data_IF_034524523328
#
_entry.id   IF_034524523328
#
_cell.length_a   1.000
_cell.length_b   1.000
_cell.length_c   1.000
_cell.angle_alpha   90.00
_cell.angle_beta   90.00
_cell.angle_gamma   90.00
#
_symmetry.space_group_name_H-M   'P 1'
#
loop_
_entity.id
_entity.type
_entity.pdbx_description
1 polymer ?
#
# COMPACT_ATOMS: atom_id res chain seq x y z
N UNK A 1 -28.96 -96.61 19.45
CA UNK A 1 -27.86 -95.44 19.02
C UNK A 1 -28.19 -94.53 18.59
N UNK A 2 -28.15 -93.30 19.41
CA UNK A 2 -28.42 -91.96 18.71
C UNK A 2 -27.41 -90.89 18.98
N UNK A 3 -26.92 -90.54 17.77
CA UNK A 3 -25.73 -89.61 17.81
C UNK A 3 -26.29 -88.22 17.98
N UNK A 4 -24.77 -87.49 18.70
CA UNK A 4 -24.77 -86.12 19.14
C UNK A 4 -25.07 -85.17 17.86
N UNK A 5 -25.55 -83.78 18.16
CA UNK A 5 -25.12 -82.57 17.12
C UNK A 5 -25.36 -81.71 17.91
N UNK A 6 -24.08 -80.98 18.09
CA UNK A 6 -24.13 -79.62 18.66
C UNK A 6 -22.69 -79.23 18.12
N UNK A 7 -22.56 -77.72 17.94
CA UNK A 7 -22.09 -76.91 17.32
C UNK A 7 -21.65 -76.48 16.17
N UNK A 8 -22.14 -75.60 15.63
CA UNK A 8 -21.54 -74.81 14.54
C UNK A 8 -22.48 -73.62 13.97
N UNK A 9 -22.78 -72.85 15.44
CA UNK A 9 -23.29 -71.27 15.25
C UNK A 9 -23.14 -70.34 16.01
N UNK A 10 -21.71 -70.41 16.74
CA UNK A 10 -21.44 -69.35 17.71
C UNK A 10 -19.93 -68.99 17.47
N UNK A 11 -19.41 -68.96 16.39
CA UNK A 11 -18.09 -68.75 16.29
C UNK A 11 -17.64 -67.61 14.98
N UNK A 12 -19.06 -66.87 14.01
CA UNK A 12 -18.68 -66.10 13.56
C UNK A 12 -18.67 -64.52 13.73
N UNK A 13 -19.59 -64.72 14.66
CA UNK A 13 -19.95 -63.31 15.30
C UNK A 13 -19.25 -62.43 15.65
N UNK A 14 -18.28 -63.26 17.04
CA UNK A 14 -17.10 -62.22 17.38
C UNK A 14 -16.04 -61.95 16.25
N UNK A 15 -15.87 -62.55 15.30
CA UNK A 15 -14.37 -62.44 14.35
C UNK A 15 -15.06 -60.98 13.00
N UNK A 16 -16.44 -60.90 12.86
CA UNK A 16 -17.24 -60.15 12.54
C UNK A 16 -17.37 -58.84 13.57
N UNK A 17 -17.48 -58.81 15.08
CA UNK A 17 -17.71 -57.56 15.29
C UNK A 17 -16.18 -57.08 15.74
N UNK A 18 -14.76 -58.25 16.14
CA UNK A 18 -14.09 -57.16 16.30
C UNK A 18 -13.60 -57.07 15.06
N UNK A 19 -13.59 -57.24 13.54
CA UNK A 19 -13.52 -56.46 12.19
C UNK A 19 -14.46 -55.67 12.56
N UNK A 20 -15.58 -54.85 12.52
CA UNK A 20 -16.25 -54.15 12.87
C UNK A 20 -15.93 -53.12 13.87
N UNK A 21 -15.91 -53.38 15.17
CA UNK A 21 -14.81 -52.88 16.38
C UNK A 21 -13.43 -51.86 16.10
N UNK A 22 -12.73 -52.98 14.85
CA UNK A 22 -11.48 -52.72 14.85
C UNK A 22 -11.55 -51.67 13.28
N UNK A 23 -12.63 -51.72 12.40
CA UNK A 23 -12.71 -50.94 11.59
C UNK A 23 -13.55 -49.27 12.30
N UNK A 24 -14.40 -49.00 13.04
CA UNK A 24 -14.81 -48.75 13.97
C UNK A 24 -13.66 -47.43 14.53
N UNK A 25 -12.83 -48.01 15.40
CA UNK A 25 -11.19 -47.81 16.13
C UNK A 25 -10.34 -46.96 14.59
N UNK A 26 -10.43 -47.50 13.55
CA UNK A 26 -9.57 -47.21 12.45
C UNK A 26 -9.98 -45.77 12.13
N UNK A 27 -11.63 -45.45 12.15
CA UNK A 27 -12.47 -44.14 11.72
C UNK A 27 -12.39 -43.49 12.84
N UNK A 28 -11.91 -43.52 13.98
CA UNK A 28 -12.16 -42.63 15.16
C UNK A 28 -10.56 -42.30 15.22
N UNK A 29 -9.86 -43.19 14.92
CA UNK A 29 -8.31 -42.70 14.76
C UNK A 29 -8.08 -41.53 13.77
N UNK A 30 -8.85 -42.02 12.44
CA UNK A 30 -8.82 -40.89 11.54
C UNK A 30 -9.55 -39.58 11.77
N UNK A 31 -9.78 -39.23 13.15
CA UNK A 31 -9.74 -37.89 13.62
C UNK A 31 -8.59 -37.26 13.39
N UNK A 32 -7.93 -37.15 12.02
CA UNK A 32 -6.75 -36.32 11.67
C UNK A 32 -6.93 -35.28 12.25
N UNK A 33 -6.24 -34.71 13.13
CA UNK A 33 -5.60 -34.03 13.91
C UNK A 33 -4.74 -32.79 12.91
N UNK A 34 -6.03 -32.10 12.11
CA UNK A 34 -5.57 -31.09 11.13
C UNK A 34 -5.52 -29.91 12.09
N UNK A 35 -4.70 -30.02 12.94
CA UNK A 35 -4.16 -28.38 13.81
C UNK A 35 -2.70 -28.42 14.38
N UNK A 36 -1.79 -29.00 13.32
CA UNK A 36 -0.68 -28.55 12.81
C UNK A 36 -1.16 -27.09 11.72
N UNK A 37 -2.04 -26.30 12.08
CA UNK A 37 -1.83 -24.80 12.23
C UNK A 37 -0.40 -24.71 12.73
N UNK A 38 0.23 -23.78 11.77
CA UNK A 38 1.40 -23.24 12.26
C UNK A 38 0.78 -22.44 11.98
N UNK A 39 0.22 -21.80 13.36
CA UNK A 39 -0.56 -20.62 13.86
C UNK A 39 0.73 -19.72 13.86
N UNK A 40 1.43 -19.08 13.01
CA UNK A 40 2.54 -17.82 13.28
C UNK A 40 1.15 -16.92 14.10
N UNK A 41 1.43 -17.44 15.49
CA UNK A 41 1.24 -16.09 15.99
C UNK A 41 0.86 -14.75 15.83
N UNK A 42 0.29 -13.79 15.52
CA UNK A 42 0.23 -12.80 15.25
C UNK A 42 1.01 -12.12 16.42
N UNK A 43 2.13 -11.72 16.17
CA UNK A 43 2.95 -11.52 16.97
C UNK A 43 2.17 -9.59 17.76
N UNK A 44 1.75 -10.27 18.89
CA UNK A 44 1.11 -9.16 19.55
C UNK A 44 2.27 -8.12 19.98
N UNK A 45 3.24 -8.00 19.40
CA UNK A 45 4.35 -6.94 19.42
C UNK A 45 4.41 -5.83 18.42
N UNK A 46 3.32 -5.82 17.40
CA UNK A 46 3.36 -4.64 16.77
C UNK A 46 3.43 -3.47 16.73
N UNK A 47 3.05 -3.23 18.27
CA UNK A 47 3.26 -1.69 19.06
C UNK A 47 4.44 -1.34 19.46
N UNK A 48 5.40 -1.94 19.80
CA UNK A 48 6.56 -1.97 20.30
C UNK A 48 8.28 -2.02 19.17
N UNK A 49 7.92 -2.22 17.94
CA UNK A 49 9.14 -2.22 17.35
C UNK A 49 8.97 -1.53 16.52
N UNK A 50 9.76 -0.06 15.87
CA UNK A 50 9.71 0.87 15.71
C UNK A 50 10.34 1.21 14.28
N UNK A 51 11.03 -0.19 13.96
CA UNK A 51 11.53 -0.73 12.66
C UNK A 51 10.73 -0.86 11.87
N UNK A 52 9.78 -0.07 10.58
CA UNK A 52 8.93 -0.34 9.40
C UNK A 52 9.07 -0.48 7.92
N UNK A 53 8.65 -0.88 7.70
CA UNK A 53 8.72 -1.18 5.65
C UNK A 53 7.81 -1.28 5.26
N UNK A 54 7.37 -0.09 4.15
CA UNK A 54 6.19 -0.71 2.92
C UNK A 54 7.04 -1.38 1.58
N UNK A 55 6.84 -2.46 1.25
CA UNK A 55 7.23 -2.66 0.01
C UNK A 55 5.93 -2.71 -1.31
N UNK A 56 6.36 -1.90 -2.34
CA UNK A 56 5.40 -1.64 -3.06
C UNK A 56 6.11 -2.49 -4.71
N UNK A 57 5.22 -3.12 -5.44
CA UNK A 57 5.60 -3.65 -6.58
C UNK A 57 4.83 -3.05 -8.06
N UNK A 58 5.47 -2.50 -8.91
CA UNK A 58 4.41 -1.60 -9.88
C UNK A 58 4.78 -2.70 -11.41
N UNK A 59 3.16 -2.25 -12.31
CA UNK A 59 3.32 -2.35 -13.54
C UNK A 59 3.55 -4.47 -13.17
N UNK A 60 2.54 -5.29 -12.37
CA UNK A 60 1.89 -6.48 -12.68
C UNK A 60 3.02 -7.39 -13.37
N UNK A 61 4.58 -7.16 -13.30
CA UNK A 61 5.22 -8.33 -14.02
C UNK A 61 5.30 -9.51 -13.64
N UNK A 62 5.40 -10.27 -14.02
CA UNK A 62 5.45 -11.87 -13.99
C UNK A 62 6.55 -12.54 -13.26
N UNK A 63 7.57 -11.53 -13.28
CA UNK A 63 8.81 -12.45 -11.81
C UNK A 63 8.17 -11.83 -10.82
N UNK A 64 7.01 -10.52 -10.37
CA UNK A 64 7.28 -10.23 -9.29
C UNK A 64 6.24 -11.91 -8.69
N UNK A 65 5.58 -12.22 -9.10
CA UNK A 65 4.56 -13.74 -9.29
C UNK A 65 5.54 -14.48 -9.03
N UNK A 66 6.47 -14.91 -9.97
CA UNK A 66 6.96 -16.39 -10.19
C UNK A 66 8.58 -16.17 -9.41
N UNK A 67 9.11 -15.00 -9.11
CA UNK A 67 10.88 -14.85 -8.16
C UNK A 67 10.49 -14.06 -7.09
N UNK A 68 9.54 -13.03 -6.73
CA UNK A 68 9.62 -12.39 -5.78
C UNK A 68 8.70 -12.78 -5.08
N UNK A 69 7.50 -13.27 -5.24
CA UNK A 69 6.54 -13.79 -4.00
C UNK A 69 7.18 -15.07 -3.36
N UNK A 70 8.17 -15.65 -3.83
CA UNK A 70 8.44 -16.86 -3.33
C UNK A 70 9.34 -16.47 -2.25
N UNK A 71 10.31 -15.38 -2.39
CA UNK A 71 11.09 -14.47 -1.46
C UNK A 71 10.78 -13.69 -0.47
N UNK A 72 9.86 -13.31 -0.57
CA UNK A 72 8.69 -12.67 -0.09
C UNK A 72 8.17 -13.86 1.49
N UNK A 73 7.39 -15.02 1.04
CA UNK A 73 6.58 -16.21 1.14
C UNK A 73 7.70 -16.53 2.26
N UNK A 74 9.01 -16.60 2.10
CA UNK A 74 10.17 -17.41 2.92
C UNK A 74 10.31 -16.66 4.04
N UNK A 75 10.34 -14.92 4.11
CA UNK A 75 10.50 -14.19 5.66
C UNK A 75 8.82 -14.09 5.73
N UNK A 76 7.80 -14.77 5.51
CA UNK A 76 6.33 -14.28 6.05
C UNK A 76 5.88 -12.71 5.23
N UNK A 77 6.78 -12.14 4.51
CA UNK A 77 6.76 -10.69 4.31
C UNK A 77 5.15 -10.78 2.99
N UNK A 78 4.39 -9.53 3.38
CA UNK A 78 3.17 -9.21 2.47
C UNK A 78 3.32 -8.09 1.96
N UNK A 79 3.42 -7.43 0.83
CA UNK A 79 3.59 -6.41 0.24
C UNK A 79 2.20 -5.78 -0.45
N UNK A 80 2.25 -4.76 -1.19
CA UNK A 80 1.39 -4.14 -2.19
C UNK A 80 1.47 -4.09 -3.43
N UNK A 81 0.72 -4.30 -4.44
CA UNK A 81 1.34 -4.87 -6.01
C UNK A 81 0.27 -3.77 -6.81
N UNK A 82 0.74 -3.13 -7.21
CA UNK A 82 0.21 -1.72 -7.73
C UNK A 82 -0.03 -2.68 -9.53
N UNK A 83 -1.37 -2.02 -10.10
CA UNK A 83 -2.02 -2.99 -11.20
C UNK A 83 -2.60 -2.36 -12.13
N UNK A 84 -1.65 -2.34 -13.32
CA UNK A 84 -2.61 -2.17 -14.27
C UNK A 84 -3.18 -2.99 -14.94
N UNK A 85 -4.51 -2.64 -14.89
CA UNK A 85 -5.83 -3.84 -14.96
C UNK A 85 -5.56 -4.46 -16.85
N UNK A 86 -5.80 -3.17 -17.94
CA UNK A 86 -5.74 -3.56 -19.21
C UNK A 86 -3.68 -4.82 -19.64
N UNK A 87 -2.79 -4.66 -18.22
CA UNK A 87 -2.05 -5.91 -18.57
C UNK A 87 -2.28 -7.14 -18.35
N UNK A 88 -3.18 -7.31 -17.47
CA UNK A 88 -3.59 -8.75 -17.02
C UNK A 88 -4.35 -9.65 -18.04
N UNK A 89 -4.21 -10.38 -18.62
CA UNK A 89 -4.07 -11.32 -19.82
C UNK A 89 -4.18 -11.10 -20.96
N UNK A 90 -3.32 -9.92 -21.01
CA UNK A 90 -3.52 -9.49 -22.68
C UNK A 90 -2.03 -8.70 -22.59
N UNK A 91 -0.84 -8.43 -22.24
CA UNK A 91 0.21 -8.48 -22.22
C UNK A 91 1.67 -9.28 -21.74
N UNK A 92 2.01 -10.08 -23.02
CA UNK A 92 3.31 -10.95 -22.45
C UNK A 92 4.17 -10.58 -21.38
N UNK A 93 4.80 -11.30 -20.67
CA UNK A 93 5.83 -11.00 -19.52
C UNK A 93 5.01 -10.08 -18.08
N UNK A 94 3.35 -10.03 -18.08
CA UNK A 94 2.76 -9.41 -16.95
C UNK A 94 2.50 -10.78 -16.76
N UNK A 95 1.56 -10.31 -15.44
CA UNK A 95 0.57 -11.57 -14.66
C UNK A 95 -0.79 -11.32 -15.50
N UNK A 96 -1.20 -12.98 -15.18
CA UNK A 96 -2.52 -12.94 -15.69
C UNK A 96 -3.46 -12.77 -14.12
N UNK A 97 -4.54 -13.15 -14.38
CA UNK A 97 -5.84 -12.52 -13.27
C UNK A 97 -5.63 -13.65 -11.81
N UNK A 98 -5.31 -15.04 -12.37
CA UNK A 98 -5.28 -15.98 -11.37
C UNK A 98 -3.70 -15.95 -10.95
N UNK A 99 -3.18 -15.22 -11.20
CA UNK A 99 -1.54 -15.27 -10.13
C UNK A 99 -2.14 -13.63 -9.40
N UNK A 100 -2.46 -12.66 -9.60
CA UNK A 100 -2.73 -11.40 -9.53
C UNK A 100 -4.05 -11.87 -7.54
N UNK A 101 -5.31 -12.39 -8.47
CA UNK A 101 -6.22 -13.32 -7.13
C UNK A 101 -4.94 -14.16 -6.38
N UNK A 102 -4.37 -14.74 -6.65
CA UNK A 102 -3.49 -15.45 -5.65
C UNK A 102 -2.74 -14.79 -4.74
N UNK A 103 -2.37 -13.64 -5.00
CA UNK A 103 -1.57 -13.14 -4.11
C UNK A 103 -1.71 -12.07 -3.43
N UNK A 104 -3.69 -11.65 -3.74
CA UNK A 104 -4.86 -11.16 -3.29
C UNK A 104 -5.39 -12.16 -1.70
N UNK A 105 -5.65 -13.81 -2.40
CA UNK A 105 -6.02 -14.13 -1.59
C UNK A 105 -5.23 -14.84 -0.20
N UNK A 106 -3.76 -14.60 -0.95
CA UNK A 106 -2.79 -15.15 0.37
C UNK A 106 -2.32 -13.87 1.01
N UNK A 107 -3.36 -12.79 1.07
CA UNK A 107 -2.90 -11.49 2.06
C UNK A 107 -1.89 -10.24 1.11
N UNK A 108 -1.62 -10.34 0.25
CA UNK A 108 -0.38 -9.29 -0.57
C UNK A 108 -2.23 -8.27 -0.48
N UNK A 109 -1.55 -6.92 -0.44
CA UNK A 109 -2.48 -5.96 -0.96
C UNK A 109 -2.22 -5.42 -2.24
N UNK A 110 -3.59 -4.92 -2.70
CA UNK A 110 -3.49 -4.86 -4.20
C UNK A 110 -3.77 -3.06 -4.35
N UNK A 111 -2.99 -2.73 -4.85
CA UNK A 111 -3.46 -1.43 -5.39
C UNK A 111 -3.85 -1.31 -6.82
N UNK A 112 -4.48 0.16 -7.21
CA UNK A 112 -4.54 0.20 -8.72
C UNK A 112 -3.48 1.23 -9.38
N UNK A 113 -3.09 0.67 -10.22
CA UNK A 113 -2.00 1.53 -11.40
C UNK A 113 -2.62 2.05 -12.70
N UNK A 114 -4.09 2.53 -12.63
CA UNK A 114 -4.85 2.95 -14.04
C UNK A 114 -5.21 1.72 -14.79
N UNK A 115 -5.95 2.24 -16.13
CA UNK A 115 -6.12 0.90 -16.78
C UNK A 115 -5.17 0.98 -18.21
N UNK A 116 -4.45 1.74 -18.40
CA UNK A 116 -3.34 1.32 -19.65
C UNK A 116 -1.90 2.28 -19.07
N UNK A 117 -1.28 2.13 -17.63
CA UNK A 117 -0.28 3.17 -17.60
C UNK A 117 0.05 4.42 -18.25
N UNK A 118 -1.03 5.30 -17.98
CA UNK A 118 -0.95 6.70 -18.71
C UNK A 118 -0.81 7.39 -17.38
N UNK A 119 -0.30 8.74 -18.41
CA UNK A 119 0.49 9.77 -18.08
C UNK A 119 -0.88 10.82 -17.70
N UNK A 120 -0.72 11.22 -16.71
CA UNK A 120 -2.30 11.88 -15.77
C UNK A 120 -2.29 13.25 -16.10
N UNK A 121 -1.31 14.24 -16.24
CA UNK A 121 -0.62 15.13 -16.40
C UNK A 121 -1.59 15.74 -17.57
N UNK A 122 -1.25 15.43 -18.69
CA UNK A 122 -2.26 16.51 -19.73
C UNK A 122 -3.30 15.61 -20.36
N UNK A 123 -4.07 14.51 -19.65
CA UNK A 123 -5.06 13.81 -19.41
C UNK A 123 -6.57 14.66 -19.35
N UNK A 124 -7.27 14.75 -20.46
CA UNK A 124 -8.71 14.71 -20.26
C UNK A 124 -9.77 14.40 -19.49
N UNK A 125 -10.35 15.04 -18.91
CA UNK A 125 -11.46 14.81 -17.50
C UNK A 125 -12.34 13.02 -17.88
N UNK A 126 -12.07 12.79 -19.33
CA UNK A 126 -12.97 11.99 -19.93
C UNK A 126 -11.91 10.24 -20.09
N UNK A 127 -10.67 10.82 -20.06
CA UNK A 127 -9.22 10.25 -20.37
C UNK A 127 -9.17 9.71 -18.91
N UNK A 128 -9.68 10.98 -17.71
CA UNK A 128 -9.36 10.80 -16.62
C UNK A 128 -10.07 9.41 -15.56
N UNK A 129 -11.20 9.93 -15.75
CA UNK A 129 -12.16 9.25 -15.46
C UNK A 129 -12.13 7.70 -15.87
N UNK A 130 -11.74 7.14 -16.91
CA UNK A 130 -11.47 6.06 -17.89
C UNK A 130 -9.94 5.47 -16.95
N UNK A 131 -9.19 5.82 -17.17
CA UNK A 131 -7.91 5.50 -16.70
C UNK A 131 -8.30 5.39 -14.97
N UNK A 132 -8.67 6.37 -14.27
CA UNK A 132 -8.89 6.05 -12.46
C UNK A 132 -10.04 5.06 -12.24
N UNK A 133 -11.10 5.69 -12.81
CA UNK A 133 -12.40 5.10 -12.48
C UNK A 133 -12.69 3.21 -12.92
N UNK A 134 -12.23 3.55 -14.26
CA UNK A 134 -12.25 2.17 -14.40
C UNK A 134 -11.54 1.28 -14.20
N UNK A 135 -9.91 1.67 -13.95
CA UNK A 135 -9.65 0.67 -13.53
C UNK A 135 -10.06 0.19 -11.83
N UNK A 136 -10.85 0.84 -10.82
CA UNK A 136 -11.11 0.59 -9.89
C UNK A 136 -12.54 -0.31 -10.02
N UNK A 137 -13.06 0.00 -11.15
CA UNK A 137 -13.97 -0.95 -11.75
C UNK A 137 -13.88 -2.64 -11.77
N UNK A 138 -12.78 -2.35 -12.88
CA UNK A 138 -12.06 -3.47 -13.04
C UNK A 138 -11.88 -4.43 -12.47
N UNK A 139 -10.76 -3.79 -11.05
CA UNK A 139 -10.21 -4.78 -10.13
C UNK A 139 -11.21 -5.31 -9.21
N UNK A 140 -12.66 -4.54 -9.02
CA UNK A 140 -14.18 -4.92 -8.28
C UNK A 140 -14.72 -5.97 -8.94
N UNK A 141 -14.40 -6.15 -10.63
CA UNK A 141 -15.19 -7.44 -11.17
C UNK A 141 -14.91 -8.33 -10.61
N UNK A 142 -13.21 -8.75 -10.32
CA UNK A 142 -12.33 -9.84 -9.90
C UNK A 142 -12.50 -9.72 -8.60
N UNK A 143 -13.48 -8.80 -7.51
CA UNK A 143 -13.69 -9.14 -6.09
C UNK A 143 -12.88 -8.36 -4.89
N UNK A 144 -11.73 -7.57 -5.91
CA UNK A 144 -10.67 -7.21 -5.42
C UNK A 144 -10.78 -5.62 -5.48
N UNK A 145 -10.89 -4.75 -3.80
CA UNK A 145 -11.55 -3.63 -3.81
C UNK A 145 -10.41 -2.76 -2.61
N UNK A 146 -9.57 -2.81 -4.16
CA UNK A 146 -8.05 -1.72 -3.85
C UNK A 146 -8.16 -0.30 -3.60
N UNK A 147 -7.92 -0.10 -2.17
CA UNK A 147 -8.52 1.37 -1.73
C UNK A 147 -6.91 2.20 -2.03
N UNK A 148 -5.81 2.00 -1.82
CA UNK A 148 -4.90 2.68 -2.59
C UNK A 148 -4.39 2.90 -4.23
N UNK A 149 -3.91 3.98 -4.96
CA UNK A 149 -3.90 4.37 -5.82
C UNK A 149 -2.17 4.49 -6.48
N UNK A 150 -1.87 4.56 -7.34
CA UNK A 150 -0.25 4.66 -8.10
C UNK A 150 -0.14 5.74 -9.27
N UNK A 151 0.06 6.65 -9.16
CA UNK A 151 0.38 7.73 -9.86
C UNK A 151 1.33 6.88 -11.08
N UNK A 152 1.31 6.50 -12.77
CA UNK A 152 1.91 6.09 -13.74
C UNK A 152 3.09 7.16 -13.37
N UNK A 153 4.57 6.77 -13.91
CA UNK A 153 5.67 8.35 -13.72
C UNK A 153 5.52 9.17 -13.12
N UNK A 154 4.79 9.35 -11.31
CA UNK A 154 4.48 9.92 -10.71
C UNK A 154 4.36 11.47 -10.77
N UNK A 155 3.32 11.84 -12.22
CA UNK A 155 2.59 12.32 -12.76
C UNK A 155 0.93 12.62 -12.52
N UNK A 156 1.14 13.75 -12.65
CA UNK A 156 -0.66 14.64 -12.40
C UNK A 156 -0.91 14.68 -10.75
N UNK A 157 0.13 14.44 -9.89
CA UNK A 157 -0.25 13.80 -8.32
C UNK A 157 -0.35 15.32 -7.78
N UNK A 158 0.19 16.67 -8.33
CA UNK A 158 0.32 17.84 -8.34
C UNK A 158 -1.39 18.60 -8.93
N UNK A 159 -1.42 17.36 -9.35
CA UNK A 159 -3.02 18.25 -10.24
C UNK A 159 -4.12 18.06 -9.66
N UNK A 160 -4.72 19.22 -8.94
CA UNK A 160 -6.12 19.50 -8.33
C UNK A 160 -7.60 18.45 -8.99
N UNK A 161 -7.33 18.35 -10.44
CA UNK A 161 -8.08 17.58 -11.25
C UNK A 161 -8.22 16.47 -11.31
N UNK A 162 -6.94 15.65 -11.39
CA UNK A 162 -6.39 14.43 -11.19
C UNK A 162 -6.64 14.15 -9.80
N UNK A 163 -6.71 14.99 -8.54
CA UNK A 163 -6.56 14.19 -7.47
C UNK A 163 -7.91 14.48 -7.03
N UNK A 164 -9.01 15.08 -7.64
CA UNK A 164 -10.19 15.14 -7.54
C UNK A 164 -10.87 14.18 -7.67
N UNK A 165 -10.19 13.30 -9.19
CA UNK A 165 -10.89 12.03 -9.62
C UNK A 165 -9.98 10.92 -9.18
N UNK A 166 -8.97 11.16 -8.63
CA UNK A 166 -8.15 9.89 -7.59
C UNK A 166 -9.52 9.74 -6.12
N UNK A 167 -10.03 10.71 -5.66
CA UNK A 167 -10.44 10.83 -4.50
C UNK A 167 -11.57 10.08 -4.44
N UNK A 168 -12.35 10.01 -5.58
CA UNK A 168 -13.63 9.54 -5.74
C UNK A 168 -13.78 8.04 -5.58
N UNK A 169 -12.53 7.61 -6.07
CA UNK A 169 -12.60 5.87 -6.22
C UNK A 169 -11.43 5.33 -5.18
N UNK A 170 -10.74 6.00 -4.95
CA UNK A 170 -9.33 5.84 -3.88
C UNK A 170 -9.35 6.52 -2.48
N UNK A 171 -9.06 5.97 -1.48
CA UNK A 171 -8.44 6.42 -0.11
C UNK A 171 -7.51 7.52 -0.03
N UNK A 172 -6.44 6.51 -0.53
CA UNK A 172 -4.58 6.88 -0.22
C UNK A 172 -4.18 6.93 -1.85
N UNK A 173 -3.43 7.63 -2.25
CA UNK A 173 -2.53 7.81 -3.54
C UNK A 173 -1.37 7.90 -3.28
N UNK A 174 0.16 7.21 -3.74
CA UNK A 174 1.34 7.65 -3.95
C UNK A 174 2.08 7.81 -4.93
N UNK A 175 3.34 8.81 -5.11
CA UNK A 175 3.93 9.33 -5.69
C UNK A 175 5.24 8.29 -5.65
N UNK A 176 6.46 8.86 -6.50
CA UNK A 176 7.49 7.89 -6.61
C UNK A 176 8.53 9.30 -5.72
N UNK A 177 8.97 10.13 -5.08
CA UNK A 177 9.60 11.06 -5.05
C UNK A 177 10.34 11.53 -3.98
N UNK A 178 10.11 10.19 -3.21
CA UNK A 178 11.09 10.68 -1.62
C UNK A 178 11.16 9.44 -0.59
N UNK A 179 12.59 9.37 -0.44
CA UNK A 179 12.49 7.73 0.14
C UNK A 179 11.89 7.87 2.01
N UNK A 180 11.38 8.57 2.41
CA UNK A 180 10.28 8.57 3.45
C UNK A 180 8.89 9.49 3.11
N UNK A 181 7.70 8.56 3.34
CA UNK A 181 6.48 9.13 3.88
C UNK A 181 6.62 9.79 5.46
N UNK A 182 6.04 10.82 6.16
CA UNK A 182 6.09 11.50 6.77
C UNK A 182 4.57 11.40 7.66
N UNK A 183 4.38 10.84 8.22
CA UNK A 183 2.54 10.31 8.77
C UNK A 183 1.93 12.07 9.12
N UNK A 184 2.84 12.73 9.98
CA UNK A 184 2.09 14.19 9.97
C UNK A 184 2.65 15.45 8.94
N UNK A 185 3.06 14.77 7.61
CA UNK A 185 3.02 15.73 6.46
C UNK A 185 4.24 16.68 6.53
N UNK A 186 5.20 16.92 7.88
CA UNK A 186 6.01 18.12 8.31
C UNK A 186 7.55 17.79 7.59
N UNK A 187 8.08 16.62 7.04
CA UNK A 187 9.31 15.82 7.48
C UNK A 187 10.08 17.41 6.27
N UNK A 188 9.09 17.91 5.21
CA UNK A 188 9.64 18.33 3.73
C UNK A 188 9.95 20.19 4.52
N UNK A 189 10.29 20.29 5.25
CA UNK A 189 10.67 21.41 5.56
C UNK A 189 11.13 22.72 4.83
N UNK A 190 12.07 22.33 3.96
CA UNK A 190 12.60 22.97 2.30
C UNK A 190 11.80 23.45 1.60
N UNK A 191 10.55 22.43 1.47
CA UNK A 191 9.90 22.82 0.20
C UNK A 191 7.96 23.66 0.79
N UNK A 192 8.12 22.88 2.17
CA UNK A 192 6.77 23.38 2.69
C UNK A 192 6.96 23.73 4.40
N UNK A 193 6.20 24.46 4.92
CA UNK A 193 5.66 24.66 6.24
C UNK A 193 4.34 24.34 6.77
N UNK A 194 3.81 23.41 6.04
CA UNK A 194 2.75 22.68 6.07
C UNK A 194 2.85 21.34 7.45
N UNK A 195 1.82 21.95 8.19
CA UNK A 195 1.94 21.02 9.94
C UNK A 195 0.82 19.86 10.10
N UNK A 196 0.50 19.67 8.97
CA UNK A 196 -0.56 18.30 8.19
C UNK A 196 -0.63 17.81 6.90
N UNK A 197 -1.01 16.86 7.11
CA UNK A 197 -1.76 16.00 5.62
C UNK A 197 -2.98 16.75 5.20
N UNK A 198 -3.57 17.99 5.28
CA UNK A 198 -4.94 17.98 4.48
C UNK A 198 -4.55 18.03 3.57
N UNK A 199 -5.45 17.47 2.39
CA UNK A 199 -5.63 17.65 0.97
C UNK A 199 -5.66 19.01 -0.09
N UNK A 200 -6.54 19.60 1.10
CA UNK A 200 -6.44 21.41 0.35
C UNK A 200 -6.19 22.33 1.78
N UNK A 201 -5.77 23.18 0.80
CA UNK A 201 -5.80 24.89 1.84
C UNK A 201 -7.04 25.31 1.64
N UNK A 202 -7.35 26.70 2.81
CA UNK A 202 -8.87 26.97 3.07
C UNK A 202 -9.30 27.29 1.71
N UNK A 203 -8.30 28.02 0.58
CA UNK A 203 -7.96 29.05 -0.43
C UNK A 203 -8.47 27.17 -1.75
N UNK A 204 -8.30 26.40 -1.19
CA UNK A 204 -8.70 25.06 -2.17
C UNK A 204 -7.86 24.90 -3.10
N UNK A 205 -6.42 25.37 -2.88
CA UNK A 205 -5.25 24.75 -3.82
C UNK A 205 -4.39 23.24 -2.92
N UNK A 206 -4.30 22.72 -3.52
CA UNK A 206 -3.28 21.13 -2.93
C UNK A 206 -2.35 21.85 -2.13
N UNK A 207 -2.24 21.10 -0.99
CA UNK A 207 -0.87 21.05 -0.09
C UNK A 207 0.09 20.12 -0.98
N UNK A 208 1.38 20.38 -0.23
CA UNK A 208 2.85 19.50 -0.60
C UNK A 208 2.69 18.44 -0.58
N UNK A 209 1.97 18.25 0.43
CA UNK A 209 2.22 16.55 1.01
C UNK A 209 0.77 16.36 1.75
N UNK A 210 -0.20 14.83 1.30
CA UNK A 210 -1.43 14.94 1.79
C UNK A 210 -1.58 13.11 1.36
N UNK A 211 -2.64 12.86 1.33
CA UNK A 211 -3.26 11.33 1.36
C UNK A 211 -3.40 10.70 0.15
N UNK A 212 -3.27 11.82 -0.93
CA UNK A 212 -3.45 11.44 -1.97
C UNK A 212 -2.07 11.79 -2.96
N UNK A 213 -0.39 12.41 -2.33
CA UNK A 213 0.55 12.23 -2.59
C UNK A 213 1.56 11.76 -1.51
N UNK A 214 1.20 10.36 -1.08
CA UNK A 214 2.41 9.81 -0.12
C UNK A 214 3.80 9.50 -0.82
N UNK A 215 4.38 9.48 -0.13
CA UNK A 215 6.25 9.53 -1.06
C UNK A 215 6.61 8.17 -0.85
N UNK A 216 6.88 7.22 -1.79
CA UNK A 216 7.76 6.13 -1.62
C UNK A 216 9.23 6.87 -2.70
N UNK A 217 10.11 5.81 -2.85
CA UNK A 217 11.49 5.89 -3.02
C UNK A 217 11.15 4.65 -4.32
N UNK A 218 10.97 5.00 -5.66
CA UNK A 218 11.71 3.93 -6.36
C UNK A 218 13.05 3.64 -6.85
N UNK A 219 13.36 2.33 -6.77
CA UNK A 219 14.24 1.62 -6.12
C UNK A 219 15.34 1.38 -7.50
N UNK A 220 14.42 0.33 -8.26
CA UNK A 220 15.04 0.81 -9.91
C UNK A 220 15.40 1.94 -10.67
N UNK A 221 14.56 2.74 -10.07
CA UNK A 221 14.84 4.50 -10.67
C UNK A 221 16.01 4.71 -10.24
N UNK A 222 16.71 4.61 -9.27
CA UNK A 222 17.63 5.00 -8.36
C UNK A 222 18.63 4.60 -8.72
N UNK A 223 18.73 3.32 -9.30
CA UNK A 223 19.38 2.49 -9.76
C UNK A 223 20.16 3.07 -11.59
N UNK A 224 18.70 3.24 -12.08
CA UNK A 224 18.92 4.34 -13.64
C UNK A 224 20.01 5.13 -13.07
N UNK A 225 19.11 6.32 -12.34
CA UNK A 225 19.88 7.42 -12.40
C UNK A 225 21.07 7.98 -12.05
N UNK A 226 21.84 6.59 -11.09
CA UNK A 226 22.84 6.95 -10.44
C UNK A 226 24.11 5.91 -10.80
N UNK A 227 23.37 4.91 -11.70
CA UNK A 227 24.31 3.95 -12.50
C UNK A 227 24.81 3.16 -11.39
N UNK A 228 23.93 2.81 -10.61
CA UNK A 228 24.55 1.85 -9.43
C UNK A 228 24.66 0.02 -9.75
N UNK A 229 25.66 -0.20 -9.23
CA UNK A 229 25.95 -1.84 -9.79
C UNK A 229 25.14 -2.41 -8.17
N UNK A 230 24.89 -3.34 -8.16
CA UNK A 230 23.75 -4.39 -7.36
C UNK A 230 24.68 -4.16 -5.51
N UNK A 231 26.01 -3.65 -5.31
CA UNK A 231 26.84 -3.93 -4.09
C UNK A 231 26.39 -1.74 -3.64
N UNK A 232 26.09 -1.40 -4.51
CA UNK A 232 25.78 0.29 -3.94
C UNK A 232 24.66 0.09 -3.75
N UNK A 233 23.67 0.05 -4.99
CA UNK A 233 22.12 0.01 -4.37
C UNK A 233 21.67 -0.69 -3.70
N UNK A 234 22.21 -2.42 -2.78
CA UNK A 234 22.04 -2.74 -1.48
C UNK A 234 22.23 -1.27 -0.27
N UNK A 235 23.76 -1.42 -0.73
CA UNK A 235 23.88 -0.21 0.26
C UNK A 235 23.20 0.87 0.62
N UNK A 236 22.58 1.68 -0.62
CA UNK A 236 21.69 2.53 -1.11
C UNK A 236 20.04 2.27 -0.04
N UNK A 237 19.62 0.89 -0.23
CA UNK A 237 18.69 0.49 0.48
C UNK A 237 18.60 0.65 2.07
N UNK A 238 19.61 -0.07 2.57
CA UNK A 238 20.23 0.00 3.58
C UNK A 238 19.76 1.12 4.39
N UNK A 239 20.82 2.42 3.70
CA UNK A 239 20.54 3.88 3.93
C UNK A 239 19.20 3.75 4.00
N UNK A 240 18.44 3.93 3.13
CA UNK A 240 16.86 4.36 3.11
C UNK A 240 16.01 3.45 4.06
N UNK A 241 16.08 2.35 4.28
CA UNK A 241 15.11 1.59 5.51
C UNK A 241 15.88 2.31 7.17
N UNK A 242 17.14 2.53 6.91
CA UNK A 242 17.49 2.91 8.49
C UNK A 242 17.28 4.32 8.36
N UNK A 243 17.23 4.83 7.85
CA UNK A 243 17.06 6.38 7.85
C UNK A 243 15.50 6.75 8.54
N UNK A 244 14.51 6.07 8.69
CA UNK A 244 13.31 6.10 10.06
C UNK A 244 13.99 5.99 10.74
N UNK A 245 15.14 5.70 11.69
CA UNK A 245 15.70 5.63 13.30
C UNK A 245 15.74 7.33 13.59
N UNK A 246 16.10 8.19 12.31
CA UNK A 246 16.12 9.80 12.87
C UNK A 246 14.77 10.00 13.60
N UNK A 247 13.72 9.35 13.51
CA UNK A 247 12.40 9.82 13.73
C UNK A 247 11.34 8.81 14.12
N UNK A 248 11.63 7.50 14.32
CA UNK A 248 10.71 6.68 15.05
C UNK A 248 11.38 6.10 16.22
N UNK A 249 10.76 5.93 17.16
CA UNK A 249 10.97 6.03 18.77
C UNK A 249 10.26 5.17 19.45
N UNK A 250 10.71 3.94 20.39
CA UNK A 250 9.88 3.78 21.44
C UNK A 250 8.33 3.14 21.05
N UNK A 251 8.72 2.58 19.96
CA UNK A 251 7.27 2.05 19.24
C UNK A 251 6.11 3.08 18.32
N UNK A 252 6.62 4.51 18.59
CA UNK A 252 5.81 5.29 17.62
C UNK A 252 6.71 5.27 15.84
N UNK A 253 6.00 5.28 14.88
CA UNK A 253 6.20 5.82 14.01
C UNK A 253 5.80 6.84 13.36
N UNK A 254 6.91 7.49 12.74
CA UNK A 254 6.75 9.33 12.29
C UNK A 254 6.63 9.31 10.76
N UNK A 255 7.89 8.48 10.22
CA UNK A 255 8.34 8.03 9.03
C UNK A 255 8.82 6.69 9.03
N UNK A 256 7.85 6.22 7.41
CA UNK A 256 7.99 4.86 6.88
C UNK A 256 8.80 5.48 5.43
N UNK A 257 9.87 4.50 5.39
CA UNK A 257 10.48 3.73 3.84
C UNK A 257 9.64 3.30 2.99
N UNK A 258 8.92 3.75 2.09
CA UNK A 258 8.19 3.34 1.25
C UNK A 258 9.22 2.84 -0.03
N UNK A 259 9.30 1.40 -0.74
CA UNK A 259 10.00 0.95 -1.34
C UNK A 259 9.36 0.29 -2.60
N UNK A 260 9.64 0.99 -4.05
CA UNK A 260 9.09 0.39 -5.29
C UNK A 260 10.29 -0.02 -5.98
N UNK A 261 9.51 -0.99 -6.15
CA UNK A 261 9.94 -2.06 -7.53
C UNK A 261 9.17 -2.33 -8.24
N UNK A 262 9.57 -2.27 -9.99
CA UNK A 262 9.06 -2.08 -10.79
C UNK A 262 9.16 -3.50 -11.65
N UNK A 263 11.06 -3.96 -11.64
CA UNK A 263 11.56 -4.90 -12.45
C UNK A 263 12.37 -6.22 -11.24
N UNK A 264 11.49 -6.08 -10.17
CA UNK A 264 12.29 -7.33 -9.19
C UNK A 264 12.36 -8.75 -9.70
N UNK A 265 13.60 -9.34 -10.31
CA UNK A 265 13.61 -10.77 -10.92
C UNK A 265 13.85 -10.61 -12.00
N UNK A 266 13.57 -9.62 -12.70
CA UNK A 266 13.79 -9.52 -14.23
C UNK A 266 14.96 -9.62 -14.76
N UNK A 267 15.54 -10.18 -16.01
CA UNK A 267 16.77 -10.24 -16.37
C UNK A 267 16.82 -8.57 -16.63
N UNK A 268 18.36 -8.24 -16.56
CA UNK A 268 18.86 -7.03 -17.05
C UNK A 268 20.03 -6.70 -15.83
N UNK A 269 19.94 -5.31 -16.17
CA UNK A 269 21.04 -4.38 -15.49
C UNK A 269 21.15 -3.31 -14.76
N UNK A 270 20.03 -2.47 -15.68
CA UNK A 270 20.12 -0.67 -15.60
C UNK A 270 18.65 -0.70 -15.05
N UNK A 271 17.62 -0.71 -15.10
CA UNK A 271 16.42 -0.83 -14.16
C UNK A 271 15.76 -1.72 -13.83
N UNK A 272 16.16 -2.61 -13.00
CA UNK A 272 15.97 -3.85 -12.44
C UNK A 272 16.83 -4.27 -11.11
N UNK A 273 16.20 -4.68 -10.35
CA UNK A 273 16.40 -5.21 -9.10
C UNK A 273 16.65 -7.30 -9.30
N UNK A 274 17.78 -7.54 -9.35
CA UNK A 274 18.37 -8.91 -9.30
C UNK A 274 17.85 -9.60 -8.64
N UNK A 275 17.75 -11.04 -8.55
CA UNK A 275 17.20 -11.88 -7.28
C UNK A 275 17.78 -12.00 -6.10
N UNK A 276 19.11 -11.98 -6.62
CA UNK A 276 20.17 -12.43 -5.79
C UNK A 276 20.05 -10.88 -4.90
N UNK A 277 19.72 -9.80 -5.48
CA UNK A 277 19.73 -8.56 -4.70
C UNK A 277 18.95 -8.52 -3.81
N UNK A 278 17.29 -8.38 -4.38
CA UNK A 278 16.47 -8.41 -3.44
C UNK A 278 16.63 -9.73 -2.55
N UNK A 279 16.31 -10.66 -2.62
CA UNK A 279 17.56 -11.86 -1.52
C UNK A 279 17.70 -11.71 -0.12
N UNK A 280 19.23 -10.57 -0.63
CA UNK A 280 19.94 -10.18 0.54
C UNK A 280 19.06 -8.66 1.12
N UNK A 281 18.54 -8.24 0.65
CA UNK A 281 17.50 -7.04 0.76
C UNK A 281 16.30 -7.74 1.77
N UNK A 282 15.46 -8.48 1.53
CA UNK A 282 14.27 -9.32 2.30
C UNK A 282 15.22 -9.90 3.55
N UNK A 283 16.35 -10.16 3.24
CA UNK A 283 17.20 -10.90 4.25
C UNK A 283 17.75 -10.09 5.58
N UNK A 284 18.16 -9.14 4.63
CA UNK A 284 18.55 -7.70 5.74
C UNK A 284 17.24 -7.41 6.66
N UNK A 285 15.89 -7.16 5.99
CA UNK A 285 15.29 -6.69 6.86
C UNK A 285 14.80 -8.07 7.52
N UNK A 286 14.47 -8.97 7.57
CA UNK A 286 14.39 -9.95 8.26
C UNK A 286 15.34 -10.10 9.36
N UNK A 287 16.28 -10.35 8.77
CA UNK A 287 17.57 -10.35 10.43
C UNK A 287 17.53 -8.88 11.19
N UNK A 288 17.33 -7.86 10.61
CA UNK A 288 16.88 -6.62 11.39
C UNK A 288 15.53 -6.11 11.86
N UNK A 289 14.87 -7.51 12.06
CA UNK A 289 13.64 -7.70 12.46
C UNK A 289 12.76 -6.37 12.40
N UNK A 290 12.62 -5.87 11.14
CA UNK A 290 11.67 -4.61 10.56
C UNK A 290 10.31 -5.24 10.78
N UNK A 291 8.94 -4.74 10.83
CA UNK A 291 7.87 -4.73 10.33
C UNK A 291 7.81 -4.55 8.84
N UNK A 292 7.68 -5.30 8.03
CA UNK A 292 6.80 -5.11 6.51
C UNK A 292 5.47 -5.26 6.70
N UNK A 293 5.16 -3.83 6.53
CA UNK A 293 3.38 -3.66 5.93
C UNK A 293 3.59 -3.58 4.79
N UNK A 294 1.84 -2.79 4.56
CA UNK A 294 1.55 -2.70 2.73
C UNK A 294 0.65 -1.56 3.12
N UNK A 295 -0.05 -0.89 2.23
CA UNK A 295 -0.28 0.81 2.13
C UNK A 295 -1.96 0.45 2.70
N UNK A 296 -2.39 -1.37 3.13
CA UNK A 296 -3.43 -1.58 3.37
C UNK A 296 -3.19 -1.11 5.26
N UNK A 297 -2.11 -1.05 5.38
CA UNK A 297 -1.72 -0.97 6.62
C UNK A 297 -1.95 0.38 7.37
N UNK A 298 -1.68 1.74 6.20
CA UNK A 298 -1.36 2.63 6.60
C UNK A 298 -3.19 3.62 6.25
N UNK A 299 -3.47 4.48 7.42
CA UNK A 299 -4.96 4.99 7.46
C UNK A 299 -4.62 6.22 7.89
N UNK A 300 -5.54 7.65 7.61
CA UNK A 300 -5.39 8.48 7.75
C UNK A 300 -6.92 9.50 8.34
N UNK A 301 -6.47 9.90 9.30
CA UNK A 301 -7.57 10.50 10.48
C UNK A 301 -8.29 11.43 10.22
N UNK A 302 -9.23 12.00 9.34
CA UNK A 302 -9.69 13.06 9.32
C UNK A 302 -9.68 14.03 10.06
N UNK A 303 -10.33 13.85 11.37
CA UNK A 303 -9.86 15.28 12.41
C UNK A 303 -8.92 15.77 12.63
N UNK A 304 -7.78 14.94 12.55
CA UNK A 304 -6.43 15.25 12.83
C UNK A 304 -5.74 15.73 11.66
N UNK A 305 -6.01 15.32 10.04
CA UNK A 305 -5.12 15.29 9.26
C UNK A 305 -4.18 14.60 9.53
N UNK A 306 -4.27 13.57 9.96
CA UNK A 306 -2.46 13.09 10.16
C UNK A 306 -2.48 11.16 9.56
N UNK A 307 -1.65 10.83 9.46
CA UNK A 307 -1.63 9.62 9.05
C UNK A 307 -1.47 8.82 10.16
N UNK A 308 -1.69 7.36 10.13
CA UNK A 308 -1.31 6.38 10.94
C UNK A 308 -1.32 5.07 10.69
N UNK A 309 -0.53 4.07 11.63
CA UNK A 309 -0.25 2.67 11.22
C UNK A 309 -1.49 2.23 12.01
N UNK A 310 -2.43 1.27 11.52
CA UNK A 310 -2.90 0.12 12.02
C UNK A 310 -2.31 -0.93 13.14
N UNK A 311 -2.33 -0.65 14.36
CA UNK A 311 -1.84 -1.32 15.14
C UNK A 311 -0.79 -1.26 15.94
N UNK A 312 -0.41 0.09 15.61
CA UNK A 312 0.90 1.28 16.25
C UNK A 312 0.13 1.82 16.86
N UNK A 313 0.52 1.96 18.38
CA UNK A 313 0.44 3.87 19.13
C UNK A 313 0.50 4.65 18.21
N UNK A 314 -0.62 5.44 17.90
CA UNK A 314 -0.57 6.92 17.61
C UNK A 314 0.43 7.65 18.34
N UNK A 315 1.16 8.69 17.68
CA UNK A 315 2.12 9.65 18.59
C UNK A 315 0.97 10.41 18.78
N UNK A 316 1.81 10.46 20.69
CA UNK A 316 1.13 11.22 22.00
C UNK A 316 1.06 12.79 20.91
N UNK A 317 -0.19 13.09 20.27
CA UNK A 317 -0.27 14.70 19.99
C UNK A 317 -0.48 15.39 21.16
N UNK A 318 0.91 16.04 22.09
CA UNK A 318 0.82 17.01 22.43
C UNK A 318 0.03 18.11 21.87
N UNK A 319 -1.36 18.77 22.26
CA UNK A 319 -2.03 19.34 21.86
C UNK A 319 -1.08 20.30 22.71
N UNK A 320 -0.72 21.42 21.77
CA UNK A 320 -0.03 22.48 22.02
C UNK A 320 -1.64 23.67 21.95
N UNK A 321 -1.93 23.53 23.29
CA UNK A 321 -2.41 24.72 23.12
C UNK A 321 -2.23 26.24 22.79
N UNK A 322 -2.22 26.23 21.60
CA UNK A 322 -2.42 27.94 20.96
C UNK A 322 -3.94 28.44 21.53
N UNK A 323 -3.39 28.95 23.17
CA UNK A 323 -4.23 29.77 23.11
C UNK A 323 -5.14 30.28 22.23
N UNK A 324 -6.42 30.42 22.02
CA UNK A 324 -7.24 31.05 20.76
C UNK A 324 -7.44 31.96 21.81
N UNK A 325 -6.69 33.49 21.31
CA UNK A 325 -6.96 35.14 21.55
C UNK A 325 -8.68 35.11 21.34
N UNK A 326 -9.67 34.47 21.26
CA UNK A 326 -11.03 35.32 21.38
C UNK A 326 -11.01 36.07 22.01
N UNK A 327 -10.74 37.31 21.57
CA UNK A 327 -11.54 38.35 22.23
C UNK A 327 -13.07 38.12 21.49
N UNK A 328 -14.23 37.89 22.36
CA UNK A 328 -15.29 38.08 21.84
C UNK A 328 -16.11 39.45 21.50
N UNK A 329 -16.70 39.65 20.04
CA UNK A 329 -16.87 40.78 19.86
C UNK A 329 -18.80 40.39 20.00
N UNK A 330 -19.11 41.22 20.68
CA UNK A 330 -20.57 41.46 20.88
C UNK A 330 -21.13 41.39 19.73
N UNK A 331 -22.25 40.17 19.06
CA UNK A 331 -23.21 40.47 18.52
C UNK A 331 -24.39 41.33 18.41
N UNK A 332 -23.83 42.17 17.33
CA UNK A 332 -25.49 43.51 16.89
C UNK A 332 -26.21 42.82 16.29
N UNK A 333 -27.40 43.26 16.22
CA UNK A 333 -28.37 42.88 15.54
C UNK A 333 -28.36 43.46 14.12
N UNK A 334 -29.22 42.56 13.20
CA UNK A 334 -29.63 42.76 11.61
C UNK A 334 -30.28 44.42 11.98
N UNK A 335 -29.78 45.19 10.91
CA UNK A 335 -30.69 46.13 10.10
C UNK A 335 -30.34 46.28 9.10
N UNK A 336 -31.65 46.38 7.97
CA UNK A 336 -31.24 46.67 6.62
C UNK A 336 -31.24 47.99 6.41
N UNK A 337 -30.01 48.05 5.38
CA UNK A 337 -30.44 49.25 4.48
C UNK A 337 -29.06 49.59 3.47
N UNK A 338 -30.05 49.73 1.73
CA UNK A 338 -29.74 50.46 0.78
C UNK A 338 -28.12 50.84 0.82
N UNK A 339 -27.40 50.35 -0.56
CA UNK A 339 -27.41 50.84 -1.91
C UNK A 339 -25.82 51.48 -1.90
N UNK A 340 -25.07 51.60 -2.97
CA UNK A 340 -24.46 52.42 -3.94
C UNK A 340 -22.70 52.71 -4.04
N UNK A 341 -22.89 51.90 -5.16
CA UNK A 341 -21.11 52.11 -5.99
C UNK A 341 -19.98 52.00 -5.15
N UNK A 342 -19.03 52.13 -6.15
CA UNK A 342 -18.24 51.87 -7.04
C UNK A 342 -17.09 51.55 -7.57
N UNK A 343 -16.37 50.89 -8.76
CA UNK A 343 -15.36 51.29 -9.33
C UNK A 343 -14.28 51.39 -9.10
N UNK A 344 -13.31 50.68 -9.47
CA UNK A 344 -11.98 50.71 -10.15
C UNK A 344 -10.99 49.63 -10.66
N UNK A 345 -11.17 49.39 -11.80
CA UNK A 345 -9.97 48.74 -12.53
C UNK A 345 -8.72 49.14 -12.50
N UNK A 346 -7.42 48.93 -11.78
CA UNK A 346 -6.43 48.27 -12.58
C UNK A 346 -5.63 47.50 -13.42
N UNK A 347 -5.00 47.57 -14.36
CA UNK A 347 -4.33 46.51 -15.40
C UNK A 347 -2.93 46.50 -15.19
N UNK A 348 -2.86 45.34 -14.39
CA UNK A 348 -1.16 44.82 -14.91
C UNK A 348 -1.17 43.44 -14.61
N UNK A 349 -1.24 42.97 -15.67
CA UNK A 349 -0.86 41.45 -16.46
C UNK A 349 -1.40 41.44 -17.72
N UNK A 350 -0.49 42.57 -19.07
CA UNK A 350 -0.56 41.98 -20.18
C UNK A 350 0.94 42.48 -20.11
N UNK A 351 1.75 40.89 -20.14
CA UNK A 351 2.80 40.22 -20.31
C UNK A 351 3.25 38.98 -19.91
N UNK A 352 2.37 38.24 -20.36
CA UNK A 352 2.94 36.67 -20.61
C UNK A 352 1.89 36.49 -22.06
N UNK A 353 1.80 36.77 -22.91
CA UNK A 353 1.86 36.00 -24.62
C UNK A 353 2.60 36.35 -25.04
N UNK A 354 4.18 36.01 -25.00
CA UNK A 354 5.30 35.69 -25.59
C UNK A 354 5.75 34.89 -25.30
N UNK A 355 5.41 33.66 -26.25
CA UNK A 355 6.58 32.33 -26.28
C UNK A 355 5.47 31.20 -26.03
N UNK A 356 5.52 30.30 -27.44
CA UNK A 356 4.67 29.10 -27.62
C UNK A 356 3.56 29.82 -28.21
N UNK A 357 4.05 29.80 -29.59
CA UNK A 357 3.10 30.11 -30.87
C UNK A 357 2.03 28.53 -31.10
N UNK A 358 0.93 28.74 -31.51
CA UNK A 358 0.41 27.35 -31.82
C UNK A 358 -0.26 26.00 -31.08
#
# INVERSE_FOLDING_TARGET
MTSNRNLDFIRVDIFVLVILIGFLLFLATEQFDFQDELHAQPSSEKGTNDKVVILNFDDNRISQFTQVKPVLDKYGFKATFYVVCKYLDNKKGYMNWTELETLYKEGHDIGSHTMNHANLSDSSKKSLEYQIGQSKECLQEHGINATSFAYPFDEGSDNRTVVNIVSKYYELARTASSPLNFLQCDGWKDKSHQADCRTYTKNGKLTYANKYSIRGWSHDLSRRENSYDDPALYDRFIQVVNSQSNYNKNGTIKAIPIIIYHKAGDQGTDYNTDLDLFNKEMKYLHNGNFTVLTMADLAYNVKSNYFFVKGFPPETMTVVKSTPNFTEIPLRPVSTTSNVTESMANPIMDAFKILFGQ
#
